data_IF_309340495869
#
_entry.id   IF_309340495869
#
_cell.length_a   1.000
_cell.length_b   1.000
_cell.length_c   1.000
_cell.angle_alpha   90.00
_cell.angle_beta   90.00
_cell.angle_gamma   90.00
#
_symmetry.space_group_name_H-M   'P 1'
#
loop_
_entity.id
_entity.type
_entity.pdbx_description
1 polymer ?
#
# COMPACT_ATOMS: atom_id res chain seq x y z
N UNK A 1 -4.19 17.64 10.11
CA UNK A 1 -4.38 16.70 9.89
C UNK A 1 -3.94 15.33 9.87
N UNK A 2 -4.99 14.58 10.54
CA UNK A 2 -4.22 13.09 11.07
C UNK A 2 -3.19 12.56 10.36
N UNK A 3 -2.75 11.59 11.15
CA UNK A 3 -1.63 10.63 9.99
C UNK A 3 -1.99 9.87 9.13
N UNK A 4 -3.19 9.37 9.59
CA UNK A 4 -4.44 9.00 8.54
C UNK A 4 -4.50 9.15 7.18
N UNK A 5 -5.12 10.18 7.43
CA UNK A 5 -5.59 12.03 6.35
C UNK A 5 -4.27 11.71 5.65
N UNK A 6 -3.19 11.99 5.95
CA UNK A 6 -1.80 12.43 5.00
C UNK A 6 -1.48 11.08 4.33
N UNK A 7 -1.65 9.70 4.63
CA UNK A 7 -1.44 8.57 4.44
C UNK A 7 -2.29 8.30 3.50
N UNK A 8 -3.47 8.54 3.40
CA UNK A 8 -4.42 8.57 2.59
C UNK A 8 -4.09 9.47 1.01
N UNK A 9 -4.20 10.67 1.71
CA UNK A 9 -4.07 11.71 0.55
C UNK A 9 -2.88 11.06 -0.22
N UNK A 10 -1.71 10.65 0.33
CA UNK A 10 -0.26 9.94 -0.53
C UNK A 10 -0.70 8.96 -1.28
N UNK A 11 -1.77 8.37 -0.96
CA UNK A 11 -1.89 6.75 -1.91
C UNK A 11 -2.83 7.30 -2.77
N UNK A 12 -3.53 8.23 -2.43
CA UNK A 12 -4.57 8.32 -3.44
C UNK A 12 -4.23 9.75 -4.29
N UNK A 13 -3.20 10.18 -4.41
CA UNK A 13 -2.28 10.73 -5.37
C UNK A 13 -2.22 9.41 -6.69
N UNK A 14 -2.16 8.28 -6.36
CA UNK A 14 -2.27 7.31 -7.31
C UNK A 14 -3.33 6.75 -7.91
N UNK A 15 -3.81 7.46 -8.84
CA UNK A 15 -5.02 7.13 -9.88
C UNK A 15 -5.18 5.98 -10.01
N UNK A 16 -4.53 5.18 -10.30
CA UNK A 16 -4.55 3.82 -10.89
C UNK A 16 -4.86 2.78 -9.93
N UNK A 17 -4.59 3.06 -8.62
CA UNK A 17 -5.41 1.99 -7.78
C UNK A 17 -6.75 1.98 -7.49
N UNK A 18 -7.29 0.89 -7.43
CA UNK A 18 -8.45 0.94 -7.06
C UNK A 18 -8.83 0.49 -5.44
N UNK A 19 -9.65 1.41 -4.72
CA UNK A 19 -9.69 1.72 -3.27
C UNK A 19 -10.61 0.45 -3.00
N UNK A 20 -10.45 -0.24 -1.69
CA UNK A 20 -11.94 -0.71 -1.30
C UNK A 20 -11.97 -0.18 0.68
N UNK A 21 -12.88 -0.02 0.78
CA UNK A 21 -12.86 -0.60 2.13
C UNK A 21 -13.80 -1.28 3.05
N UNK A 22 -13.58 -2.02 3.77
CA UNK A 22 -14.06 -3.04 4.77
C UNK A 22 -14.98 -2.33 6.05
N UNK A 23 -15.67 -3.35 6.63
CA UNK A 23 -16.91 -2.84 7.50
C UNK A 23 -15.57 -2.30 8.77
N UNK A 24 -14.74 -2.41 9.16
CA UNK A 24 -13.86 -2.07 10.24
C UNK A 24 -13.12 -0.04 10.01
N UNK A 25 -13.51 -0.04 8.44
CA UNK A 25 -12.92 1.61 7.86
C UNK A 25 -11.96 1.44 7.60
N UNK A 26 -11.08 0.41 7.26
CA UNK A 26 -9.33 -0.67 6.67
C UNK A 26 -9.75 0.18 5.41
N UNK A 27 -8.79 0.68 4.94
CA UNK A 27 -8.69 0.98 3.41
C UNK A 27 -7.72 0.00 2.65
N UNK A 28 -7.91 0.02 1.72
CA UNK A 28 -7.12 -1.19 0.60
C UNK A 28 -6.67 -0.64 -0.88
N UNK A 29 -5.87 -0.71 -1.23
CA UNK A 29 -5.33 -0.78 -2.51
C UNK A 29 -5.16 -1.52 -3.72
N UNK A 30 -5.87 -1.30 -4.69
CA UNK A 30 -5.03 -2.42 -5.49
C UNK A 30 -4.84 -1.98 -7.15
N UNK A 31 -3.78 -3.07 -7.31
CA UNK A 31 -3.84 -2.80 -9.27
C UNK A 31 -4.65 -3.73 -10.23
N UNK A 32 -5.79 -3.42 -11.03
CA UNK A 32 -6.07 -3.79 -11.75
C UNK A 32 -5.15 -4.44 -12.89
N UNK A 33 -4.36 -5.69 -13.26
CA UNK A 33 -3.87 -6.41 -14.22
C UNK A 33 -4.36 -6.98 -15.35
N UNK A 34 -3.90 -6.26 -16.47
CA UNK A 34 -4.80 -6.48 -17.95
C UNK A 34 -4.69 -8.10 -17.97
N UNK A 35 -3.34 -9.10 -17.33
CA UNK A 35 -3.06 -10.35 -17.61
C UNK A 35 -3.50 -11.09 -16.41
N UNK A 36 -4.29 -10.66 -15.02
CA UNK A 36 -4.26 -11.72 -14.06
C UNK A 36 -6.05 -11.43 -14.48
N UNK A 37 -6.87 -12.51 -13.41
CA UNK A 37 -8.00 -12.57 -12.94
C UNK A 37 -8.64 -11.99 -11.55
N UNK A 38 -7.35 -11.43 -10.82
CA UNK A 38 -7.48 -10.79 -9.61
C UNK A 38 -6.37 -10.04 -9.72
N UNK A 39 -6.82 -8.80 -9.34
CA UNK A 39 -6.02 -7.61 -8.68
C UNK A 39 -4.81 -7.97 -7.70
N UNK A 40 -4.04 -7.01 -7.94
CA UNK A 40 -2.95 -7.12 -7.26
C UNK A 40 -2.99 -6.38 -5.59
N UNK A 41 -2.71 -6.45 -4.73
CA UNK A 41 -3.04 -5.70 -3.50
C UNK A 41 -2.06 -5.14 -3.35
N UNK A 42 -1.76 -3.55 -3.22
CA UNK A 42 -0.42 -2.93 -3.00
C UNK A 42 -0.90 -2.44 -1.59
N UNK A 43 -1.56 -1.98 -1.06
CA UNK A 43 -1.70 -1.62 0.56
C UNK A 43 -3.04 -2.32 1.04
N UNK A 44 -2.21 -2.89 2.06
CA UNK A 44 -3.38 -3.00 3.18
C UNK A 44 -3.70 -2.62 4.47
N UNK A 45 -4.66 -2.78 5.03
CA UNK A 45 -5.16 -2.95 6.33
C UNK A 45 -5.39 -1.42 6.70
N UNK A 46 -5.09 0.02 5.66
CA UNK A 46 -4.97 1.07 6.05
C UNK A 46 -5.71 1.66 7.00
N UNK A 47 -5.52 1.15 8.76
CA UNK A 47 -6.66 1.63 9.79
C UNK A 47 -6.92 3.08 9.95
N UNK A 48 -7.78 3.03 10.89
CA UNK A 48 -7.84 5.07 11.38
C UNK A 48 -6.33 5.28 12.65
N UNK A 49 -5.68 4.60 12.53
CA UNK A 49 -4.36 4.79 13.47
C UNK A 49 -3.34 5.08 12.22
N UNK A 50 -3.65 5.41 10.94
CA UNK A 50 -2.84 5.54 10.16
C UNK A 50 -1.46 4.35 9.77
N UNK A 51 -1.78 3.36 10.88
CA UNK A 51 -0.94 2.01 10.39
C UNK A 51 -1.59 1.02 9.36
N UNK A 52 -0.90 0.50 8.19
CA UNK A 52 -1.18 -0.26 7.33
C UNK A 52 0.21 -1.21 6.90
N UNK A 53 0.22 -1.72 5.53
CA UNK A 53 0.77 -2.66 4.83
C UNK A 53 1.52 -2.80 3.35
N UNK A 54 2.44 -2.58 2.96
CA UNK A 54 2.53 -2.50 1.59
C UNK A 54 2.76 -3.54 1.25
N UNK A 55 2.67 -4.66 0.47
CA UNK A 55 2.52 -6.06 -0.13
C UNK A 55 4.23 -6.40 -0.11
N UNK A 56 5.08 -6.52 0.35
CA UNK A 56 6.50 -7.54 -0.05
C UNK A 56 6.60 -7.94 -1.51
N UNK A 57 5.88 -8.39 -2.15
CA UNK A 57 5.99 -9.51 -2.80
C UNK A 57 6.08 -8.29 -4.23
N UNK A 58 6.23 -7.41 -4.13
CA UNK A 58 6.14 -6.56 -5.37
C UNK A 58 7.38 -5.37 -5.81
N UNK A 59 8.23 -5.41 -4.15
CA UNK A 59 8.79 -4.47 -3.75
C UNK A 59 10.25 -5.02 -3.17
N UNK A 60 11.42 -3.99 -3.17
CA UNK A 60 12.74 -4.47 -2.88
C UNK A 60 12.53 -4.52 -0.70
N UNK A 61 12.11 -5.30 -0.14
CA UNK A 61 11.83 -5.25 1.30
C UNK A 61 13.10 -5.70 1.73
N UNK A 62 14.53 -5.60 1.40
CA UNK A 62 15.93 -5.41 1.95
C UNK A 62 15.88 -4.74 3.19
N UNK A 63 15.71 -2.97 2.46
CA UNK A 63 15.74 -2.28 3.75
C UNK A 63 14.91 -2.12 4.55
N UNK A 64 13.70 -3.10 5.36
CA UNK A 64 12.56 -2.47 5.57
C UNK A 64 12.37 -3.98 6.73
N UNK A 65 11.67 -3.87 7.83
CA UNK A 65 11.46 -4.93 8.74
C UNK A 65 9.95 -5.49 8.01
N UNK A 66 10.30 -6.37 7.82
CA UNK A 66 8.80 -7.06 7.06
C UNK A 66 8.28 -8.24 8.40
N UNK A 67 6.45 -8.45 8.05
CA UNK A 67 5.51 -9.27 8.55
C UNK A 67 6.45 -10.60 8.37
N UNK A 68 5.65 -11.77 8.95
CA UNK A 68 6.35 -12.75 8.55
C UNK A 68 5.30 -13.29 7.23
N UNK A 69 4.80 -13.09 6.48
CA UNK A 69 4.05 -12.91 5.38
C UNK A 69 4.79 -11.82 4.08
N UNK A 70 5.63 -11.24 4.69
CA UNK A 70 6.52 -10.36 3.66
C UNK A 70 6.24 -9.24 3.64
N UNK A 71 4.82 -8.67 4.22
CA UNK A 71 4.95 -7.12 4.08
C UNK A 71 5.35 -6.15 4.82
N UNK A 72 5.24 -4.78 4.32
CA UNK A 72 5.96 -3.82 4.97
C UNK A 72 5.43 -3.02 6.06
N UNK A 73 5.36 -3.04 6.92
CA UNK A 73 4.65 -1.63 7.87
C UNK A 73 4.92 -0.85 7.84
N UNK A 74 3.91 0.31 7.81
CA UNK A 74 4.35 1.58 7.31
C UNK A 74 3.69 2.63 8.09
N UNK A 75 3.34 2.30 9.41
CA UNK A 75 3.35 3.23 10.43
C UNK A 75 4.67 4.27 10.75
N UNK A 76 5.30 3.49 10.56
CA UNK A 76 7.08 4.67 11.01
C UNK A 76 7.59 5.11 9.66
N UNK A 77 7.24 5.27 8.39
CA UNK A 77 7.60 5.30 7.11
C UNK A 77 7.44 6.64 6.64
N UNK A 78 7.86 7.23 6.27
CA UNK A 78 7.76 8.95 5.60
C UNK A 78 7.30 8.28 4.14
N UNK A 79 6.83 9.87 3.94
CA UNK A 79 5.64 10.06 3.02
C UNK A 79 6.39 9.65 1.79
N UNK A 80 8.00 10.14 1.80
CA UNK A 80 8.40 9.47 0.39
C UNK A 80 8.81 7.67 0.14
N UNK A 81 8.94 7.02 1.04
CA UNK A 81 9.20 5.33 1.07
C UNK A 81 7.58 5.01 1.32
N UNK A 82 6.77 5.96 1.39
CA UNK A 82 5.17 5.12 1.09
C UNK A 82 5.57 5.21 -0.64
N UNK A 83 5.63 6.28 -1.03
CA UNK A 83 5.32 6.84 -2.35
C UNK A 83 6.39 5.61 -3.00
N UNK A 84 7.87 5.68 -3.33
CA UNK A 84 8.63 4.92 -3.65
C UNK A 84 8.28 3.16 -3.78
N UNK A 85 7.88 2.53 -2.84
CA UNK A 85 7.27 1.56 -2.92
C UNK A 85 6.02 1.33 -2.77
N UNK A 86 5.10 1.84 -3.45
CA UNK A 86 4.00 1.84 -4.26
C UNK A 86 4.45 2.30 -5.92
N UNK A 87 4.93 3.06 -6.22
CA UNK A 87 6.05 3.50 -7.36
C UNK A 87 6.19 1.70 -7.62
N UNK A 88 7.31 1.72 -6.83
CA UNK A 88 8.20 0.30 -7.25
C UNK A 88 7.09 -0.48 -7.74
N UNK A 89 6.18 -1.03 -6.46
CA UNK A 89 5.05 -1.81 -6.92
C UNK A 89 4.23 -2.08 -8.07
N UNK A 90 4.05 -0.86 -8.12
CA UNK A 90 3.24 -0.57 -9.82
C UNK A 90 4.35 -1.10 -10.84
N UNK A 91 5.74 -0.58 -10.78
CA UNK A 91 6.75 -1.01 -12.07
C UNK A 91 6.38 -2.26 -12.40
N UNK A 92 6.96 -3.12 -10.87
CA UNK A 92 7.35 -4.45 -10.99
C UNK A 92 5.97 -5.36 -11.46
N UNK A 93 4.50 -4.61 -11.44
CA UNK A 93 3.59 -5.20 -11.72
C UNK A 93 2.77 -4.98 -13.42
N UNK A 94 3.76 -4.06 -13.78
CA UNK A 94 3.07 -3.40 -15.29
C UNK A 94 4.32 -4.14 -16.06
#
# INVERSE_FOLDING_TARGET
MSERDNKLNIIEQFKILIKSIDKYDRHYYYLDLKNKKKPALIVMQLSHTGNGYINGSYVNTSAYKTTKAGDINIKNLTDAEIIQLIDEAIHNLT
#
